data_IF_156595242555
#
_entry.id   IF_156595242555
#
_cell.length_a   1.000
_cell.length_b   1.000
_cell.length_c   1.000
_cell.angle_alpha   90.00
_cell.angle_beta   90.00
_cell.angle_gamma   90.00
#
_symmetry.space_group_name_H-M   'P 1'
#
loop_
_entity.id
_entity.type
_entity.pdbx_description
1 polymer ?
#
# COMPACT_ATOMS: atom_id res chain seq x y z
N UNK A 1 9.61 1.48 -1.18
CA UNK A 1 8.85 3.28 -1.49
C UNK A 1 7.99 3.34 -3.02
N UNK A 2 7.52 4.33 -2.61
CA UNK A 2 6.24 5.18 -3.02
C UNK A 2 7.61 5.30 -5.01
N UNK A 3 6.13 5.11 -5.84
CA UNK A 3 6.62 5.26 -7.19
C UNK A 3 7.62 4.94 -8.11
N UNK A 4 8.57 3.64 -7.16
CA UNK A 4 9.13 2.71 -7.63
C UNK A 4 8.83 2.15 -8.36
N UNK A 5 9.89 1.37 -9.49
CA UNK A 5 9.44 0.56 -10.56
C UNK A 5 8.70 -0.76 -9.70
N UNK A 6 9.48 -1.85 -9.13
CA UNK A 6 8.35 -3.55 -8.67
C UNK A 6 7.65 -2.76 -7.64
N UNK A 7 7.71 -1.76 -6.98
CA UNK A 7 6.74 -1.66 -6.20
C UNK A 7 5.04 -1.12 -6.43
N UNK A 8 5.51 -0.49 -7.32
CA UNK A 8 4.18 0.06 -8.00
C UNK A 8 3.61 -0.86 -9.20
N UNK A 9 4.23 -1.79 -9.86
CA UNK A 9 3.41 -2.12 -11.04
C UNK A 9 3.19 -3.86 -10.48
N UNK A 10 3.70 -4.58 -9.41
CA UNK A 10 3.73 -5.74 -9.01
C UNK A 10 3.52 -5.72 -7.53
N UNK A 11 3.72 -5.03 -6.59
CA UNK A 11 3.74 -5.62 -5.25
C UNK A 11 2.56 -5.18 -4.70
N UNK A 12 2.55 -3.61 -4.86
CA UNK A 12 1.30 -3.48 -3.91
C UNK A 12 0.04 -3.64 -4.49
N UNK A 13 0.09 -3.67 -6.38
CA UNK A 13 -1.19 -4.22 -6.98
C UNK A 13 -1.31 -5.69 -6.54
N UNK A 14 -0.37 -6.88 -5.86
CA UNK A 14 -0.65 -7.86 -5.46
C UNK A 14 -1.61 -8.21 -4.63
N UNK A 15 -0.97 -7.21 -3.65
CA UNK A 15 -1.83 -7.15 -1.98
C UNK A 15 -3.48 -6.80 -2.50
N UNK A 16 -3.56 -5.66 -3.10
CA UNK A 16 -4.98 -4.85 -3.55
C UNK A 16 -5.68 -6.17 -4.30
N UNK A 17 -5.20 -6.87 -5.28
CA UNK A 17 -5.66 -7.91 -5.80
C UNK A 17 -6.71 -8.52 -5.10
N UNK A 18 -5.87 -9.01 -3.85
CA UNK A 18 -5.97 -10.81 -3.21
C UNK A 18 -6.80 -9.91 -1.68
N UNK A 19 -7.11 -8.76 -1.32
CA UNK A 19 -7.27 -8.08 -0.05
C UNK A 19 -8.66 -9.29 0.27
N UNK A 20 -9.68 -9.71 -0.55
CA UNK A 20 -10.86 -10.06 -0.15
C UNK A 20 -10.33 -11.13 0.52
N UNK A 21 -9.34 -12.18 -0.11
CA UNK A 21 -8.61 -13.24 0.32
C UNK A 21 -8.20 -13.37 1.54
N UNK A 22 -6.95 -11.96 1.95
CA UNK A 22 -6.82 -12.05 2.78
C UNK A 22 -7.78 -11.68 4.17
N UNK A 23 -8.97 -11.07 4.06
CA UNK A 23 -10.30 -11.31 5.19
C UNK A 23 -10.82 -12.09 5.39
N UNK A 24 -11.02 -12.93 4.04
CA UNK A 24 -11.12 -14.13 4.20
C UNK A 24 -10.87 -15.22 5.57
N UNK A 25 -9.55 -14.83 5.59
CA UNK A 25 -8.90 -15.79 6.29
C UNK A 25 -8.70 -14.99 7.87
N UNK A 26 -9.57 -14.24 8.05
CA UNK A 26 -9.50 -13.36 9.39
C UNK A 26 -8.43 -12.41 9.39
N UNK A 27 -8.21 -11.22 8.38
CA UNK A 27 -6.87 -10.74 8.52
C UNK A 27 -7.22 -9.38 8.79
N UNK A 28 -7.57 -8.62 9.69
CA UNK A 28 -8.13 -6.87 10.25
C UNK A 28 -7.53 -6.25 9.18
N UNK A 29 -6.72 -5.72 8.83
CA UNK A 29 -6.11 -4.56 7.73
C UNK A 29 -4.54 -5.19 7.24
N UNK A 30 -4.28 -4.81 5.94
CA UNK A 30 -2.99 -4.72 5.51
C UNK A 30 -2.67 -3.49 5.53
N UNK A 31 -1.04 -3.33 5.33
CA UNK A 31 -0.56 -1.88 5.98
C UNK A 31 0.68 -1.71 4.90
N UNK A 32 1.18 -0.95 4.14
CA UNK A 32 1.94 -0.67 3.65
C UNK A 32 2.85 0.26 4.04
N UNK A 33 4.22 0.29 4.57
CA UNK A 33 4.75 1.17 5.39
C UNK A 33 6.07 1.15 4.12
N UNK A 34 6.46 2.61 3.91
CA UNK A 34 7.76 2.98 3.60
C UNK A 34 8.27 4.24 4.18
N UNK A 35 10.20 4.17 3.60
CA UNK A 35 10.47 5.41 3.81
C UNK A 35 10.32 6.62 2.80
N UNK A 36 9.04 7.26 3.21
CA UNK A 36 8.74 8.35 2.59
C UNK A 36 7.87 8.89 3.68
N UNK A 37 7.53 10.42 3.23
CA UNK A 37 6.67 11.34 4.31
C UNK A 37 5.12 10.75 3.81
N UNK A 38 4.24 10.98 4.49
CA UNK A 38 2.90 10.67 4.38
C UNK A 38 2.19 11.20 3.24
N UNK A 39 2.80 12.57 3.01
CA UNK A 39 1.82 13.24 1.71
C UNK A 39 2.43 12.39 0.58
N UNK A 40 3.14 12.03 -0.10
CA UNK A 40 4.28 11.02 -0.95
C UNK A 40 3.39 9.75 -1.24
N UNK A 41 3.33 9.64 -0.08
CA UNK A 41 2.51 7.38 0.10
C UNK A 41 1.25 8.28 -0.10
N UNK A 42 0.25 9.21 1.08
CA UNK A 42 -0.79 9.38 -0.01
C UNK A 42 -1.10 9.35 -1.47
N UNK A 43 -0.51 10.31 -2.10
CA UNK A 43 -0.35 10.87 -3.35
C UNK A 43 0.12 9.05 -4.48
N UNK A 44 0.64 8.50 -3.58
CA UNK A 44 1.34 7.19 -4.78
C UNK A 44 -0.08 6.18 -4.21
N UNK A 45 -0.32 6.25 -3.36
CA UNK A 45 -1.85 5.10 -3.25
C UNK A 45 -2.71 5.40 -3.59
N UNK A 46 -3.57 7.02 -4.18
CA UNK A 46 -4.04 7.56 -4.73
C UNK A 46 -3.61 7.00 -6.27
N UNK A 47 -2.45 6.92 -6.54
CA UNK A 47 -2.20 6.84 -8.12
C UNK A 47 -2.59 5.59 -8.10
N UNK A 48 -2.16 3.95 -7.48
CA UNK A 48 -2.47 2.93 -7.29
C UNK A 48 -3.83 3.07 -7.35
N UNK A 49 -4.88 3.41 -6.87
CA UNK A 49 -6.40 2.81 -6.16
C UNK A 49 -6.06 2.38 -4.99
N UNK A 50 -5.51 2.61 -4.61
CA UNK A 50 -5.34 1.46 -3.10
C UNK A 50 -5.81 1.82 -2.18
N UNK A 51 -6.25 3.07 -1.80
CA UNK A 51 -6.79 3.11 -0.46
C UNK A 51 -8.01 2.71 0.34
N UNK A 52 -8.67 1.81 -0.33
CA UNK A 52 -9.87 1.37 -0.51
C UNK A 52 -9.79 -0.12 0.27
N UNK A 53 -8.36 -0.97 -0.48
CA UNK A 53 -7.97 -2.29 -0.04
C UNK A 53 -6.98 -2.32 1.20
N UNK A 54 -5.55 -1.28 1.25
CA UNK A 54 -4.34 -1.05 2.31
C UNK A 54 -4.15 0.36 2.38
N UNK A 55 -3.96 0.32 4.04
CA UNK A 55 -3.39 1.61 4.67
C UNK A 55 -2.00 1.53 4.25
N UNK A 56 -1.91 3.13 4.37
CA UNK A 56 -0.72 3.87 3.91
C UNK A 56 0.00 4.65 4.87
N UNK A 57 1.69 3.76 5.75
CA UNK A 57 1.72 4.90 6.46
C UNK A 57 3.30 5.11 6.03
N UNK A 58 4.03 6.59 6.39
CA UNK A 58 5.15 7.04 5.92
C UNK A 58 6.12 6.96 7.44
N UNK A 59 6.97 6.14 7.26
CA UNK A 59 8.12 6.10 8.05
C UNK A 59 9.52 6.93 7.95
N UNK A 60 9.15 8.26 7.90
CA UNK A 60 10.14 9.17 7.14
C UNK A 60 11.38 9.19 7.97
N UNK A 61 11.61 9.09 9.44
CA UNK A 61 12.69 9.31 10.10
C UNK A 61 13.30 8.05 9.94
N UNK A 62 13.24 7.04 9.25
CA UNK A 62 13.53 5.74 9.56
C UNK A 62 13.72 4.56 10.66
#
# INVERSE_FOLDING_TARGET
GAYTGVCSQAHVPSYKNNIDKLKTKGIDSVICVAVNDPYVLNGWAEKLQAKDAIEFYGDFDG
#
